data_IF_358593259640
#
_entry.id   IF_358593259640
#
_cell.length_a   1.000
_cell.length_b   1.000
_cell.length_c   1.000
_cell.angle_alpha   90.00
_cell.angle_beta   90.00
_cell.angle_gamma   90.00
#
_symmetry.space_group_name_H-M   'P 1'
#
loop_
_entity.id
_entity.type
_entity.pdbx_description
1 polymer ?
#
# COMPACT_ATOMS: atom_id res chain seq x y z
N UNK A 1 -5.36 -22.06 -18.59
CA UNK A 1 -5.36 -20.87 -18.43
C UNK A 1 -6.47 -19.67 -18.29
N UNK A 2 -7.58 -20.56 -18.24
CA UNK A 2 -8.99 -19.98 -18.06
C UNK A 2 -9.36 -19.67 -16.93
N UNK A 3 -8.40 -20.53 -15.94
CA UNK A 3 -8.86 -20.49 -14.41
C UNK A 3 -8.00 -19.25 -13.37
N UNK A 4 -7.08 -19.19 -13.79
CA UNK A 4 -6.00 -17.61 -13.66
C UNK A 4 -6.68 -16.65 -13.48
N UNK A 5 -7.81 -16.52 -15.09
CA UNK A 5 -8.46 -15.04 -15.44
C UNK A 5 -9.69 -14.70 -14.06
N UNK A 6 -9.99 -16.07 -13.79
CA UNK A 6 -11.78 -16.01 -12.91
C UNK A 6 -11.35 -14.98 -11.59
N UNK A 7 -10.45 -15.20 -11.32
CA UNK A 7 -10.41 -14.61 -9.43
C UNK A 7 -9.64 -13.06 -9.34
N UNK A 8 -9.74 -12.66 -10.25
CA UNK A 8 -9.21 -11.08 -10.37
C UNK A 8 -10.62 -9.63 -10.96
N UNK A 9 -10.82 -8.76 -9.94
CA UNK A 9 -12.04 -8.30 -10.18
C UNK A 9 -11.62 -7.53 -11.51
N UNK A 10 -10.42 -7.19 -11.83
CA UNK A 10 -10.48 -6.05 -13.06
C UNK A 10 -10.46 -6.85 -14.54
N UNK A 11 -10.40 -8.76 -14.32
CA UNK A 11 -10.18 -9.55 -15.32
C UNK A 11 -11.76 -10.18 -15.86
N UNK A 12 -12.70 -9.71 -15.15
CA UNK A 12 -14.22 -10.18 -15.12
C UNK A 12 -14.46 -9.31 -15.97
N UNK A 13 -14.61 -7.80 -16.10
CA UNK A 13 -15.49 -6.67 -16.87
C UNK A 13 -15.16 -6.70 -18.00
N UNK A 14 -14.38 -7.22 -18.75
CA UNK A 14 -13.73 -7.09 -19.69
C UNK A 14 -13.95 -8.50 -21.46
N UNK A 15 -15.32 -8.78 -20.92
CA UNK A 15 -15.62 -8.92 -22.46
C UNK A 15 -15.45 -8.40 -23.54
N UNK A 16 -15.48 -7.23 -23.48
CA UNK A 16 -15.19 -6.58 -24.67
C UNK A 16 -14.43 -5.81 -24.80
N UNK A 17 -13.29 -6.32 -24.48
CA UNK A 17 -11.44 -6.15 -24.86
C UNK A 17 -11.07 -4.54 -24.91
N UNK A 18 -11.69 -3.78 -24.47
CA UNK A 18 -11.41 -2.11 -24.90
C UNK A 18 -10.64 -1.39 -22.95
N UNK A 19 -9.52 -1.91 -23.62
CA UNK A 19 -8.66 -1.35 -22.51
C UNK A 19 -8.57 -0.04 -22.99
N UNK A 20 -8.74 1.04 -21.98
CA UNK A 20 -8.42 2.65 -21.80
C UNK A 20 -7.04 2.68 -21.32
N UNK A 21 -6.02 2.54 -22.08
CA UNK A 21 -4.73 2.52 -21.46
C UNK A 21 -3.81 1.25 -22.26
N UNK A 22 -3.13 1.53 -23.54
CA UNK A 22 -2.35 0.59 -24.32
C UNK A 22 -3.03 -0.38 -24.97
N UNK A 23 -3.48 -0.23 -26.13
CA UNK A 23 -3.54 -1.20 -27.05
C UNK A 23 -2.13 -2.36 -27.36
N UNK A 24 -1.90 -3.52 -26.40
CA UNK A 24 -0.69 -4.22 -26.61
C UNK A 24 -1.63 -5.38 -27.73
N UNK A 25 -1.54 -5.14 -28.68
CA UNK A 25 -1.97 -5.94 -30.31
C UNK A 25 -1.68 -7.09 -30.14
N UNK A 26 -0.22 -7.62 -30.04
CA UNK A 26 -0.17 -8.89 -29.87
C UNK A 26 0.03 -9.41 -28.82
N UNK A 27 -0.11 -10.97 -29.25
CA UNK A 27 -0.17 -11.62 -27.79
C UNK A 27 1.27 -11.65 -27.01
N UNK A 28 0.87 -11.59 -25.60
CA UNK A 28 2.32 -11.53 -24.53
C UNK A 28 2.46 -12.56 -24.34
N UNK A 29 3.42 -13.25 -25.84
CA UNK A 29 4.41 -14.06 -26.05
C UNK A 29 5.40 -14.00 -24.75
N UNK A 30 5.69 -12.79 -24.16
CA UNK A 30 6.71 -12.31 -23.54
C UNK A 30 6.40 -11.79 -22.20
N UNK A 31 5.52 -12.02 -21.55
CA UNK A 31 4.83 -10.75 -20.37
C UNK A 31 5.99 -11.55 -19.51
N UNK A 32 7.14 -10.45 -19.35
CA UNK A 32 7.79 -10.31 -18.02
C UNK A 32 7.82 -11.54 -16.58
N UNK A 33 6.53 -11.28 -16.37
CA UNK A 33 6.25 -11.83 -15.18
C UNK A 33 6.28 -13.62 -15.19
N UNK A 34 5.77 -13.76 -16.47
CA UNK A 34 5.27 -15.46 -16.71
C UNK A 34 6.83 -15.56 -17.18
N UNK A 35 7.99 -15.56 -17.70
CA UNK A 35 8.88 -15.68 -18.27
C UNK A 35 9.67 -15.94 -17.16
N UNK A 36 9.75 -14.63 -16.01
CA UNK A 36 10.18 -14.66 -14.36
C UNK A 36 9.68 -15.83 -13.93
N UNK A 37 9.19 -16.47 -13.29
CA UNK A 37 8.83 -16.95 -12.95
C UNK A 37 8.50 -18.60 -13.48
N UNK A 38 8.05 -18.71 -14.72
CA UNK A 38 7.94 -20.59 -15.63
C UNK A 38 9.29 -20.78 -16.34
N UNK A 39 10.19 -19.57 -16.48
CA UNK A 39 10.95 -19.68 -17.63
C UNK A 39 10.12 -20.06 -19.02
N UNK A 40 11.04 -19.51 -20.30
CA UNK A 40 10.63 -18.95 -21.47
C UNK A 40 10.08 -21.00 -22.19
N UNK A 41 10.35 -21.74 -21.30
CA UNK A 41 9.53 -23.25 -21.84
C UNK A 41 8.59 -23.32 -21.06
N UNK A 42 7.99 -22.90 -20.18
CA UNK A 42 7.01 -22.90 -19.04
C UNK A 42 6.89 -24.12 -18.25
N UNK A 43 7.69 -24.83 -18.76
CA UNK A 43 8.11 -26.20 -17.56
C UNK A 43 8.14 -26.31 -15.89
N UNK A 44 8.76 -25.23 -15.71
CA UNK A 44 9.11 -24.82 -13.97
C UNK A 44 7.86 -24.90 -13.27
N UNK A 45 7.87 -25.39 -12.80
CA UNK A 45 6.62 -25.04 -11.20
C UNK A 45 7.03 -23.90 -10.51
N UNK A 46 6.18 -22.64 -10.34
CA UNK A 46 6.58 -22.03 -9.37
C UNK A 46 6.69 -22.22 -7.66
N UNK A 47 7.59 -22.28 -7.37
CA UNK A 47 7.92 -22.23 -5.97
C UNK A 47 7.25 -21.49 -4.88
N UNK A 48 6.68 -21.73 -3.98
CA UNK A 48 6.08 -21.25 -2.89
C UNK A 48 7.08 -20.00 -2.57
N UNK A 49 8.25 -20.30 -1.69
CA UNK A 49 9.23 -19.06 -1.55
C UNK A 49 9.78 -18.63 -2.59
N UNK A 50 9.78 -18.74 -3.66
CA UNK A 50 10.29 -18.09 -4.56
C UNK A 50 9.26 -16.53 -4.82
N UNK A 51 7.52 -16.98 -4.82
CA UNK A 51 7.02 -16.10 -5.08
C UNK A 51 6.73 -15.34 -3.65
N UNK A 52 6.66 -16.19 -2.44
CA UNK A 52 6.85 -15.04 -1.53
C UNK A 52 8.18 -13.73 -1.95
N UNK A 53 9.16 -14.58 -2.19
CA UNK A 53 10.54 -13.79 -1.80
C UNK A 53 9.87 -12.53 -2.82
N UNK A 54 9.25 -12.63 -4.13
CA UNK A 54 9.04 -11.84 -5.52
C UNK A 54 7.98 -10.99 -4.86
N UNK A 55 7.13 -11.24 -3.87
CA UNK A 55 6.44 -10.54 -3.00
C UNK A 55 7.04 -9.56 -2.61
N UNK A 56 7.82 -9.78 -1.41
CA UNK A 56 8.85 -8.98 -0.42
C UNK A 56 9.37 -7.76 -1.34
N UNK A 57 10.10 -8.39 -2.36
CA UNK A 57 11.32 -7.23 -2.79
C UNK A 57 10.25 -6.54 -3.39
N UNK A 58 9.08 -7.19 -3.95
CA UNK A 58 7.79 -6.07 -4.86
C UNK A 58 7.56 -4.76 -3.89
N UNK A 59 6.96 -5.22 -2.75
CA UNK A 59 6.84 -4.06 -2.01
C UNK A 59 8.14 -3.08 -1.43
N UNK A 60 8.99 -3.72 -1.36
CA UNK A 60 10.25 -2.69 -0.83
C UNK A 60 10.49 -1.98 -1.96
N UNK A 61 10.43 -2.41 -3.37
CA UNK A 61 10.32 -1.53 -4.74
C UNK A 61 9.36 -0.82 -4.72
N UNK A 62 8.63 -0.75 -4.15
CA UNK A 62 7.21 0.28 -4.31
C UNK A 62 7.24 1.47 -3.50
N UNK A 63 8.26 0.64 -2.42
CA UNK A 63 8.37 1.81 -0.91
C UNK A 63 9.71 2.19 -1.53
N UNK A 64 10.45 1.99 -1.95
CA UNK A 64 11.70 2.76 -2.50
C UNK A 64 11.47 3.79 -3.61
N UNK A 65 10.34 3.51 -4.12
CA UNK A 65 9.84 4.23 -5.21
C UNK A 65 9.07 5.17 -4.89
N UNK A 66 8.10 5.19 -3.66
CA UNK A 66 7.31 5.78 -2.81
C UNK A 66 8.17 6.79 -2.37
N UNK A 67 8.69 6.68 -1.34
CA UNK A 67 9.88 7.41 -1.20
C UNK A 67 10.95 8.41 -1.99
N UNK A 68 11.51 7.72 -3.08
CA UNK A 68 12.34 8.31 -4.17
C UNK A 68 11.22 9.77 -4.98
N UNK A 69 9.67 9.56 -4.90
CA UNK A 69 8.92 10.29 -5.28
C UNK A 69 8.95 11.89 -4.60
N UNK A 70 9.46 11.68 -3.14
CA UNK A 70 9.14 12.83 -2.46
C UNK A 70 10.79 13.29 -1.90
N UNK A 71 11.41 12.52 -2.35
CA UNK A 71 13.19 12.81 -2.27
C UNK A 71 13.80 13.17 -3.71
N UNK A 72 13.13 14.10 -4.62
CA UNK A 72 13.26 14.83 -5.72
C UNK A 72 14.76 14.60 -5.81
N UNK A 73 15.40 15.25 -4.86
CA UNK A 73 16.79 15.45 -4.88
C UNK A 73 18.12 14.68 -5.08
N UNK A 74 17.11 13.41 -4.29
CA UNK A 74 17.75 12.46 -4.29
C UNK A 74 19.08 12.43 -3.46
N UNK A 75 18.82 13.35 -2.04
CA UNK A 75 19.62 13.61 -1.38
C UNK A 75 19.46 12.49 -0.13
N UNK A 76 18.53 10.96 0.08
CA UNK A 76 18.33 10.40 0.89
C UNK A 76 17.79 10.56 2.36
N UNK A 77 17.04 11.77 2.00
CA UNK A 77 16.31 12.50 3.13
C UNK A 77 14.84 13.52 2.58
N UNK A 78 14.03 13.12 3.26
CA UNK A 78 12.75 13.87 2.90
C UNK A 78 12.47 14.53 4.14
N UNK A 79 11.66 16.00 3.54
CA UNK A 79 10.84 16.82 5.27
C UNK A 79 9.92 16.28 5.66
N UNK A 80 9.59 16.44 6.97
CA UNK A 80 8.26 16.60 7.41
C UNK A 80 7.69 17.01 6.60
N UNK A 81 7.47 17.38 6.09
CA UNK A 81 6.23 18.00 5.15
C UNK A 81 5.59 16.67 3.93
N UNK A 82 6.65 16.58 2.97
CA UNK A 82 6.63 15.48 2.27
C UNK A 82 6.65 14.31 2.72
N UNK A 83 6.97 13.91 4.36
CA UNK A 83 6.18 12.54 4.40
C UNK A 83 4.90 12.53 5.07
N UNK A 84 4.34 13.49 5.86
CA UNK A 84 2.93 14.00 5.88
C UNK A 84 2.03 13.69 4.70
N UNK A 85 2.59 14.24 3.40
CA UNK A 85 2.39 14.41 2.06
C UNK A 85 2.05 13.04 2.16
N UNK A 86 3.24 12.16 1.91
CA UNK A 86 2.85 10.28 1.50
C UNK A 86 2.30 9.96 2.70
N UNK A 87 1.66 10.34 3.63
CA UNK A 87 0.45 9.83 4.47
C UNK A 87 -0.46 10.04 3.59
N UNK A 88 -0.81 11.33 3.39
CA UNK A 88 -2.27 12.14 2.63
C UNK A 88 -2.29 11.15 1.16
N UNK A 89 -1.44 10.65 0.65
CA UNK A 89 -1.47 10.07 -0.41
C UNK A 89 -2.42 8.96 -0.67
N UNK A 90 -2.40 8.45 0.17
CA UNK A 90 -2.78 6.70 0.78
C UNK A 90 -4.48 7.22 1.57
N UNK A 91 -4.81 8.37 1.34
CA UNK A 91 -6.13 8.89 2.53
C UNK A 91 -6.95 8.11 1.58
N UNK A 92 -8.52 8.38 1.89
CA UNK A 92 -9.73 8.56 1.39
C UNK A 92 -9.84 10.10 0.73
N UNK A 93 -10.54 9.83 -0.58
CA UNK A 93 -10.30 11.60 -1.44
C UNK A 93 -11.39 12.18 -0.51
N UNK A 94 -12.43 11.37 0.31
CA UNK A 94 -13.26 12.51 0.55
C UNK A 94 -13.47 13.34 1.61
N UNK A 95 -11.87 13.22 2.43
CA UNK A 95 -11.19 13.71 3.53
C UNK A 95 -9.62 14.44 2.67
N UNK A 96 -8.99 14.20 1.89
CA UNK A 96 -7.81 14.55 1.06
C UNK A 96 -7.70 16.38 1.84
N UNK A 97 -9.00 16.80 1.39
CA UNK A 97 -8.97 19.00 1.13
C UNK A 97 -8.36 18.35 2.69
N UNK A 98 -9.17 18.46 3.44
CA UNK A 98 -8.82 18.70 5.12
C UNK A 98 -7.39 18.13 5.73
N UNK A 99 -6.98 16.95 4.65
CA UNK A 99 -6.08 16.33 5.49
C UNK A 99 -4.65 17.24 5.01
N UNK A 100 -4.98 17.82 3.63
CA UNK A 100 -3.72 18.85 3.43
C UNK A 100 -3.81 20.13 4.26
N UNK A 101 -4.65 20.73 4.14
CA UNK A 101 -5.00 21.72 5.47
C UNK A 101 -4.01 21.71 6.63
N UNK A 102 -4.21 20.64 6.97
CA UNK A 102 -3.72 19.59 8.08
C UNK A 102 -1.69 20.08 8.09
N UNK A 103 -1.75 19.48 7.03
CA UNK A 103 -0.11 19.12 6.55
C UNK A 103 0.35 20.36 6.24
N UNK A 104 -0.34 21.76 5.77
CA UNK A 104 0.35 22.96 5.92
C UNK A 104 0.31 23.51 7.61
N UNK A 105 -0.89 23.50 8.08
CA UNK A 105 -0.71 23.92 9.46
C UNK A 105 0.25 23.52 10.36
N UNK A 106 0.74 22.20 10.16
CA UNK A 106 1.79 21.57 10.83
C UNK A 106 3.39 21.53 10.49
N UNK A 107 3.14 21.93 9.17
CA UNK A 107 4.83 22.15 8.61
C UNK A 107 5.56 23.88 8.99
N UNK A 108 3.93 24.35 9.50
CA UNK A 108 4.55 25.86 10.45
C UNK A 108 5.28 25.92 11.38
N UNK A 109 5.02 24.98 12.50
CA UNK A 109 5.53 24.30 13.49
C UNK A 109 7.48 24.59 13.64
N UNK A 110 7.91 25.28 13.85
CA UNK A 110 9.53 25.03 13.64
C UNK A 110 10.42 24.11 13.89
N UNK A 111 9.74 23.54 15.61
CA UNK A 111 10.34 21.63 15.86
C UNK A 111 10.01 21.05 14.56
N UNK A 112 8.63 20.82 13.78
CA UNK A 112 8.75 19.62 12.94
C UNK A 112 9.41 20.37 11.85
N UNK A 113 9.24 21.65 11.21
CA UNK A 113 9.79 21.99 9.89
C UNK A 113 11.27 21.37 9.41
N UNK A 114 12.16 21.57 10.69
CA UNK A 114 13.05 21.11 10.93
C UNK A 114 13.67 19.41 10.87
N UNK A 115 12.75 18.54 10.65
CA UNK A 115 13.04 17.38 11.06
C UNK A 115 12.96 16.62 9.72
N UNK A 116 13.99 15.78 9.80
CA UNK A 116 14.82 15.18 8.42
C UNK A 116 14.04 13.58 8.51
N UNK A 117 13.54 12.90 7.22
CA UNK A 117 13.50 11.56 7.56
C UNK A 117 14.18 10.70 6.36
N UNK A 118 15.16 9.79 6.99
CA UNK A 118 15.40 8.99 6.15
C UNK A 118 14.76 7.74 5.22
N UNK A 119 15.41 7.13 4.58
CA UNK A 119 14.53 5.98 4.11
C UNK A 119 14.17 4.91 5.25
N UNK A 120 15.02 4.69 6.00
CA UNK A 120 15.06 3.83 6.92
C UNK A 120 13.87 3.91 7.86
N UNK A 121 13.80 5.48 8.13
CA UNK A 121 12.41 5.83 9.39
C UNK A 121 11.30 5.73 8.67
N UNK A 122 11.07 5.72 7.10
CA UNK A 122 10.28 5.81 6.69
C UNK A 122 10.01 4.29 6.45
N UNK A 123 10.68 3.39 5.89
CA UNK A 123 10.47 2.18 5.86
C UNK A 123 9.85 1.53 7.19
N UNK A 124 10.54 2.06 8.74
CA UNK A 124 10.02 1.20 9.90
C UNK A 124 8.49 2.04 9.83
N UNK A 125 8.10 2.84 9.65
CA UNK A 125 6.97 3.43 9.59
C UNK A 125 5.81 2.72 9.00
N UNK A 126 6.66 2.56 7.23
CA UNK A 126 5.54 1.46 6.88
C UNK A 126 4.75 0.70 7.13
N UNK A 127 6.10 -0.26 7.94
CA UNK A 127 5.80 -1.60 8.60
C UNK A 127 4.42 -1.61 9.59
N UNK A 128 4.81 -0.50 10.40
CA UNK A 128 3.87 -0.16 11.35
C UNK A 128 2.18 0.36 10.65
N UNK A 129 2.22 0.46 9.20
CA UNK A 129 0.79 0.56 8.71
C UNK A 129 0.54 -0.24 8.21
N UNK A 130 1.46 -1.42 8.33
CA UNK A 130 0.72 -2.85 8.29
C UNK A 130 0.20 -3.55 9.33
N UNK A 131 0.56 -2.89 10.99
CA UNK A 131 -0.29 -3.89 11.98
C UNK A 131 -1.16 -2.85 11.99
N UNK A 132 -1.57 -1.80 11.39
CA UNK A 132 -2.77 -0.79 11.93
C UNK A 132 -4.25 -1.52 12.95
N UNK A 133 -4.46 -2.64 12.74
CA UNK A 133 -5.35 -3.38 13.53
C UNK A 133 -4.80 -3.78 14.87
N UNK A 134 -3.89 -4.29 15.17
CA UNK A 134 -2.52 -4.31 16.58
C UNK A 134 -2.74 -2.64 16.73
N UNK A 135 -2.06 -1.90 16.10
CA UNK A 135 -1.90 -0.77 16.90
C UNK A 135 -3.24 -0.43 17.41
N UNK A 136 -4.14 -0.21 16.93
CA UNK A 136 -5.24 0.61 17.10
C UNK A 136 -5.95 -0.16 18.21
N UNK A 137 -5.85 -1.57 18.45
CA UNK A 137 -6.51 -2.28 19.48
C UNK A 137 -5.41 -1.77 20.67
N UNK A 138 -4.45 -1.43 20.52
CA UNK A 138 -3.26 -1.03 21.76
C UNK A 138 -3.82 0.31 22.01
N UNK A 139 -3.68 1.25 21.28
CA UNK A 139 -4.31 2.34 21.17
C UNK A 139 -5.41 2.81 22.20
N UNK A 140 -6.92 1.82 21.86
CA UNK A 140 -8.36 1.66 22.40
C UNK A 140 -8.28 1.63 23.90
N UNK A 141 -7.34 0.65 24.04
CA UNK A 141 -7.22 -0.67 24.91
C UNK A 141 -6.39 0.38 26.33
N UNK A 142 -5.65 1.11 25.83
CA UNK A 142 -4.76 2.44 26.54
C UNK A 142 -6.12 3.54 26.99
N UNK A 143 -6.88 3.88 26.32
CA UNK A 143 -7.88 5.15 26.37
C UNK A 143 -9.11 4.65 27.16
N UNK A 144 -9.60 3.66 26.97
CA UNK A 144 -10.50 2.91 27.91
C UNK A 144 -10.02 2.98 29.56
N UNK A 145 -8.65 2.76 29.43
CA UNK A 145 -8.17 2.64 30.71
C UNK A 145 -7.80 4.18 31.49
N UNK A 146 -7.63 4.91 30.93
CA UNK A 146 -7.30 6.63 31.16
C UNK A 146 -9.06 7.59 30.79
N UNK A 147 -10.07 6.45 30.91
CA UNK A 147 -11.07 7.47 30.78
C UNK A 147 -12.16 7.86 29.41
N UNK A 148 -10.21 8.17 28.48
CA UNK A 148 -11.09 8.32 27.44
C UNK A 148 -12.00 7.73 26.00
N UNK A 149 -13.79 7.47 26.45
CA UNK A 149 -14.37 7.25 25.56
C UNK A 149 -14.45 7.90 24.06
N UNK A 150 -13.81 6.90 23.30
CA UNK A 150 -14.32 7.10 21.60
C UNK A 150 -15.07 5.52 21.20
N UNK A 151 -16.17 5.31 21.29
CA UNK A 151 -17.49 4.55 21.23
C UNK A 151 -17.12 3.86 19.49
N UNK A 152 -17.30 5.05 18.94
CA UNK A 152 -17.26 5.08 17.43
C UNK A 152 -16.17 4.07 16.31
N UNK A 153 -15.31 4.32 17.32
CA UNK A 153 -14.06 3.68 16.07
C UNK A 153 -13.85 2.05 16.11
N UNK A 154 -14.27 1.59 17.44
CA UNK A 154 -14.68 -0.11 17.33
C UNK A 154 -15.56 -0.82 16.66
N UNK A 155 -16.45 0.25 16.44
CA UNK A 155 -17.54 -0.62 15.53
C UNK A 155 -17.14 -0.41 13.91
N UNK A 156 -16.51 0.41 13.24
CA UNK A 156 -15.82 0.47 11.73
C UNK A 156 -14.40 -0.14 11.87
N UNK A 157 -13.52 -0.74 13.13
CA UNK A 157 -12.54 -1.80 12.61
C UNK A 157 -12.79 -2.74 12.65
N UNK A 158 -13.90 -3.29 13.20
CA UNK A 158 -14.34 -4.64 12.79
C UNK A 158 -15.26 -4.70 11.74
N UNK A 159 -15.96 -3.55 11.47
CA UNK A 159 -16.41 -3.76 9.94
C UNK A 159 -15.23 -4.18 8.96
N UNK A 160 -14.47 -2.70 9.01
CA UNK A 160 -12.96 -3.04 8.24
C UNK A 160 -11.88 -4.65 7.73
N UNK A 161 -11.52 -5.02 9.47
CA UNK A 161 -11.24 -5.78 9.54
C UNK A 161 -11.93 -7.31 8.56
N UNK A 162 -13.26 -7.44 8.82
CA UNK A 162 -14.50 -8.24 8.29
C UNK A 162 -14.21 -8.07 7.14
N UNK A 163 -14.29 -7.44 6.27
CA UNK A 163 -14.43 -6.82 4.89
C UNK A 163 -12.68 -7.36 4.68
N UNK A 164 -11.64 -7.17 4.78
CA UNK A 164 -10.26 -7.00 4.94
C UNK A 164 -10.32 -8.64 4.95
N UNK A 165 -10.77 -9.26 5.67
CA UNK A 165 -10.70 -11.04 6.33
C UNK A 165 -11.41 -11.33 4.39
N UNK A 166 -12.35 -11.09 4.21
CA UNK A 166 -13.45 -11.57 3.21
C UNK A 166 -12.75 -11.06 1.71
N UNK A 167 -11.47 -10.01 2.01
CA UNK A 167 -10.91 -9.90 0.49
C UNK A 167 -9.55 -10.60 0.50
N UNK A 168 -8.65 -10.91 2.05
CA UNK A 168 -7.92 -11.99 2.05
C UNK A 168 -8.51 -13.78 2.03
N UNK A 169 -9.99 -13.99 2.12
CA UNK A 169 -10.36 -15.38 2.16
C UNK A 169 -10.88 -15.51 0.80
N UNK A 170 -11.14 -14.45 -0.35
CA UNK A 170 -11.67 -14.84 -1.60
C UNK A 170 -10.07 -14.77 -2.88
N UNK A 171 -9.17 -14.44 -1.91
CA UNK A 171 -7.47 -14.98 -2.55
C UNK A 171 -6.89 -16.11 -2.18
N UNK A 172 -8.02 -17.15 -1.80
CA UNK A 172 -7.71 -18.82 -1.71
C UNK A 172 -8.72 -19.49 -2.23
#
# INVERSE_FOLDING_TARGET
MGLMRAQNRQGAGHRDGRRFGLKVAEPVENGGLLEYFFVKDGRTCLQHERFVQFLRDLHEEILRLEFAHYDYRSCGIISAKDFALSLVASADIRHISKLLDRVDEVSNEPQIRDIRITFEEFKSFAEIRRQLQYLSLAIFSYGKVKGCQRKKISRELHRRSVTNQHLVARLK
#
